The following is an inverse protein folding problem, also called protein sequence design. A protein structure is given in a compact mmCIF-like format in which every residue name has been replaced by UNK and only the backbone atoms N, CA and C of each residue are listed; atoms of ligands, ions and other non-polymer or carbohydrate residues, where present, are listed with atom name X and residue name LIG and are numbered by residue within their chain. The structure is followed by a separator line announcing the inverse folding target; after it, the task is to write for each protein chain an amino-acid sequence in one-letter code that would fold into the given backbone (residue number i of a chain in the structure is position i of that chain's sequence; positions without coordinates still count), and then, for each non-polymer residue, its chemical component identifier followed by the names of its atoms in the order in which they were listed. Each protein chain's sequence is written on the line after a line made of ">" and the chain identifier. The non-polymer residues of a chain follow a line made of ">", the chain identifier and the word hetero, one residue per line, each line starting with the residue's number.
data_IF_765238237120
#
_entry.id   IF_765238237120
#
_cell.length_a   1.000
_cell.length_b   1.000
_cell.length_c   1.000
_cell.angle_alpha   90.00
_cell.angle_beta   90.00
_cell.angle_gamma   90.00
#
_symmetry.space_group_name_H-M   'P 1'
#
loop_
_entity.id
_entity.type
_entity.pdbx_description
1 polymer ?
#
# COMPACT_ATOMS: atom_id res chain seq x y z
N UNK A 1 -19.03 9.56 -4.41
CA UNK A 1 -18.08 9.93 -4.67
C UNK A 1 -17.13 9.15 -3.47
N UNK A 2 -16.15 9.30 -3.98
CA UNK A 2 -14.93 8.28 -3.15
C UNK A 2 -13.86 9.52 -2.19
N UNK A 3 -13.78 10.75 -2.92
CA UNK A 3 -13.10 11.72 -2.34
C UNK A 3 -12.20 11.84 -3.45
N UNK A 4 -10.88 12.81 -2.52
CA UNK A 4 -9.89 13.00 -3.22
C UNK A 4 -8.57 12.31 -2.12
N UNK A 5 -7.25 12.31 -3.18
CA UNK A 5 -6.06 12.29 -2.29
C UNK A 5 -5.42 13.66 -2.84
N UNK A 6 -4.91 13.96 -1.40
CA UNK A 6 -3.52 15.40 -2.18
C UNK A 6 -2.16 14.83 -2.13
N UNK A 7 -1.58 15.14 -3.30
CA UNK A 7 -0.12 14.64 -3.19
C UNK A 7 0.43 15.71 -2.40
N UNK A 8 2.02 15.70 -2.57
CA UNK A 8 3.19 16.33 -2.23
C UNK A 8 2.96 18.06 -2.51
N UNK A 9 2.65 18.35 -3.50
CA UNK A 9 2.08 19.85 -4.31
C UNK A 9 0.80 20.05 -4.28
N UNK A 10 -0.06 19.44 -3.15
CA UNK A 10 -1.40 19.59 -2.81
C UNK A 10 -2.45 19.86 -3.96
N UNK A 11 -1.75 19.22 -4.79
CA UNK A 11 -2.68 18.94 -6.03
C UNK A 11 -3.79 17.71 -5.59
N UNK A 12 -5.26 18.05 -5.62
CA UNK A 12 -6.05 16.88 -5.83
C UNK A 12 -5.89 15.88 -6.60
N UNK A 13 -6.46 14.54 -6.16
CA UNK A 13 -6.56 13.59 -7.48
C UNK A 13 -7.57 13.11 -7.01
N UNK A 14 -8.65 12.23 -7.65
CA UNK A 14 -10.21 12.13 -7.77
C UNK A 14 -9.48 10.84 -7.65
N UNK A 15 -10.31 10.19 -6.82
CA UNK A 15 -10.32 8.54 -6.38
C UNK A 15 -11.86 8.30 -7.01
N UNK A 16 -11.56 7.06 -8.32
CA UNK A 16 -12.81 6.77 -9.04
C UNK A 16 -12.94 5.53 -8.43
N UNK A 17 -12.78 4.39 -7.20
CA UNK A 17 -12.73 3.33 -7.16
C UNK A 17 -12.13 3.28 -5.43
N UNK A 18 -13.00 2.04 -5.17
CA UNK A 18 -12.42 1.76 -3.74
C UNK A 18 -12.57 0.29 -4.12
N UNK A 19 -11.18 -0.78 -3.15
CA UNK A 19 -11.33 -2.38 -3.57
C UNK A 19 -10.74 -2.78 -2.65
N UNK A 20 -10.33 -4.32 -3.07
CA UNK A 20 -9.81 -5.40 -2.43
C UNK A 20 -8.88 -5.18 -3.64
N UNK A 21 -7.39 -5.87 -3.45
CA UNK A 21 -6.26 -6.18 -4.62
C UNK A 21 -5.53 -7.11 -3.82
N UNK A 22 -5.29 -8.40 -4.67
CA UNK A 22 -4.08 -9.41 -4.17
C UNK A 22 -3.32 -8.77 -4.85
N UNK A 23 -1.92 -9.02 -4.60
CA UNK A 23 -0.34 -8.66 -4.83
C UNK A 23 0.20 -9.90 -4.67
N UNK A 24 0.64 -10.42 -5.70
CA UNK A 24 1.56 -11.75 -5.37
C UNK A 24 2.81 -11.45 -5.35
N UNK A 25 3.67 -12.22 -4.24
CA UNK A 25 4.81 -11.76 -4.15
C UNK A 25 5.75 -13.00 -4.47
N UNK A 26 6.97 -12.44 -4.79
CA UNK A 26 7.73 -13.39 -5.04
C UNK A 26 8.19 -14.90 -4.55
N UNK A 27 7.95 -14.52 -3.17
CA UNK A 27 8.04 -15.52 -2.55
C UNK A 27 6.98 -16.45 -2.18
N UNK A 28 6.44 -16.16 -3.11
CA UNK A 28 5.10 -17.12 -3.38
C UNK A 28 3.63 -16.70 -2.46
N UNK A 29 4.18 -15.62 -2.00
CA UNK A 29 2.73 -15.43 -0.64
C UNK A 29 1.97 -14.42 -1.57
N UNK A 30 0.38 -14.50 -1.34
CA UNK A 30 -0.31 -13.65 -1.61
C UNK A 30 -0.72 -12.72 -0.45
N UNK A 31 -0.59 -11.32 -0.96
CA UNK A 31 -1.27 -10.26 0.20
C UNK A 31 -2.25 -9.47 -0.32
N UNK A 32 -3.51 -9.57 0.92
CA UNK A 32 -4.53 -8.94 0.28
C UNK A 32 -3.78 -7.76 1.01
N UNK A 33 -4.51 -7.00 -0.04
CA UNK A 33 -4.33 -5.37 0.83
C UNK A 33 -5.99 -4.93 0.41
N UNK A 34 -6.67 -4.63 1.66
CA UNK A 34 -8.28 -3.82 1.50
C UNK A 34 -7.85 -2.17 1.98
N UNK A 35 -9.29 -1.64 1.18
CA UNK A 35 -9.87 -0.47 0.98
C UNK A 35 -8.57 0.25 0.17
N UNK A 36 -8.11 -0.29 -1.15
CA UNK A 36 -7.25 0.40 -2.12
C UNK A 36 -7.91 1.19 -2.57
N UNK A 37 -7.30 2.49 -2.98
CA UNK A 37 -8.09 3.38 -3.68
C UNK A 37 -7.21 3.31 -5.37
N UNK A 38 -8.37 3.46 -6.28
CA UNK A 38 -7.85 3.49 -7.44
C UNK A 38 -7.89 4.89 -8.07
N UNK A 39 -6.77 5.87 -8.72
CA UNK A 39 -6.40 7.21 -8.52
C UNK A 39 -5.93 6.89 -9.99
N UNK A 40 -7.47 7.29 -11.09
CA UNK A 40 -5.83 6.96 -12.77
C UNK A 40 -4.67 7.98 -13.08
N UNK A 41 -5.13 8.90 -12.03
CA UNK A 41 -4.09 10.01 -12.57
C UNK A 41 -2.56 9.63 -12.18
N UNK A 42 -2.54 8.86 -10.85
CA UNK A 42 -0.68 8.39 -10.63
C UNK A 42 -1.04 6.88 -11.36
N UNK A 43 0.91 7.69 -11.71
CA UNK A 43 1.36 6.91 -12.99
C UNK A 43 2.09 5.23 -12.09
N UNK A 44 2.15 5.72 -10.48
CA UNK A 44 2.67 4.58 -9.81
C UNK A 44 1.65 4.08 -8.76
N UNK A 45 1.79 2.45 -8.17
CA UNK A 45 1.15 2.34 -6.84
C UNK A 45 1.85 2.92 -5.63
N UNK A 46 1.21 2.83 -4.71
CA UNK A 46 1.23 3.46 -3.14
C UNK A 46 1.18 2.26 -2.39
N UNK A 47 1.93 2.14 -1.66
CA UNK A 47 1.25 1.85 -0.27
C UNK A 47 1.71 2.20 0.80
N UNK A 48 0.99 2.59 1.70
CA UNK A 48 1.36 3.80 3.13
C UNK A 48 1.82 2.64 4.27
N UNK A 49 3.17 3.17 4.29
CA UNK A 49 3.67 2.04 5.77
C UNK A 49 3.03 2.38 7.00
N UNK A 50 2.20 3.95 6.92
CA UNK A 50 1.63 4.49 8.21
C UNK A 50 0.49 3.43 8.27
N UNK A 51 -0.68 3.21 7.09
CA UNK A 51 -1.42 2.03 7.18
C UNK A 51 -1.10 0.95 7.55
N UNK A 52 0.15 0.53 7.02
CA UNK A 52 0.44 -0.87 7.42
C UNK A 52 0.77 -1.04 8.81
N UNK A 53 1.50 -0.11 9.70
CA UNK A 53 1.79 0.11 10.65
C UNK A 53 -0.09 -0.01 11.82
N UNK A 54 -0.75 0.44 10.92
CA UNK A 54 -2.06 0.94 12.08
C UNK A 54 -2.64 -0.70 11.63
N UNK A 55 -2.28 -1.20 10.65
CA UNK A 55 -3.30 -2.90 10.11
C UNK A 55 -2.12 -3.96 11.21
N UNK A 56 -1.68 -3.79 11.87
CA UNK A 56 -0.51 -4.41 12.99
C UNK A 56 0.73 -4.84 12.35
N UNK A 57 1.40 -4.53 10.83
CA UNK A 57 2.59 -4.54 10.23
C UNK A 57 3.18 -4.21 10.63
N UNK A 58 4.80 -3.85 10.42
CA UNK A 58 6.25 -3.47 10.68
C UNK A 58 6.58 -3.53 9.98
N UNK A 59 7.10 -2.48 9.33
CA UNK A 59 7.68 -2.07 8.10
C UNK A 59 9.22 -1.33 8.48
N UNK A 60 10.41 -2.41 7.60
CA UNK A 60 11.48 -2.08 7.88
C UNK A 60 12.41 -1.71 6.84
N UNK A 61 12.76 -0.50 6.46
CA UNK A 61 13.90 -0.25 5.46
C UNK A 61 15.13 -0.41 6.00
N UNK A 62 15.92 -1.16 4.78
CA UNK A 62 17.08 -0.56 4.96
C UNK A 62 18.19 -0.03 4.21
N UNK A 63 19.35 0.03 3.63
CA UNK A 63 19.97 1.15 2.58
C UNK A 63 19.63 0.37 0.74
N UNK A 64 19.10 -0.70 1.44
CA UNK A 64 18.92 -1.23 -0.17
C UNK A 64 17.92 -2.45 -0.21
N UNK A 65 17.33 -2.71 0.86
CA UNK A 65 15.87 -3.77 1.18
C UNK A 65 15.00 -2.67 1.51
N UNK A 66 13.78 -3.39 1.90
CA UNK A 66 12.53 -3.54 2.87
C UNK A 66 12.05 -4.37 3.25
N UNK A 67 11.57 -4.93 4.00
CA UNK A 67 10.39 -5.52 4.86
C UNK A 67 9.14 -5.48 5.32
N UNK A 68 8.25 -6.09 5.38
CA UNK A 68 6.71 -6.31 5.77
C UNK A 68 6.32 -7.21 6.60
N UNK A 69 6.42 -7.44 8.02
CA UNK A 69 5.99 -8.53 9.10
C UNK A 69 4.84 -8.14 9.89
N UNK A 70 4.19 -9.36 9.55
CA UNK A 70 2.85 -9.68 10.95
C UNK A 70 3.57 -10.76 12.20
N UNK A 71 3.54 -10.04 12.98
CA UNK A 71 4.41 -10.82 14.04
C UNK A 71 5.47 -11.56 13.57
N UNK A 72 5.25 -13.28 13.25
CA UNK A 72 6.50 -14.05 12.59
C UNK A 72 6.53 -14.14 11.65
N UNK A 73 5.34 -13.79 10.65
CA UNK A 73 4.60 -13.90 9.06
C UNK A 73 5.77 -12.52 8.60
N UNK A 74 6.57 -13.14 7.39
CA UNK A 74 6.94 -12.29 6.49
C UNK A 74 5.92 -11.92 5.41
N UNK A 75 5.62 -11.05 5.39
CA UNK A 75 4.28 -10.66 4.42
C UNK A 75 5.00 -10.42 2.81
N UNK A 76 5.99 -9.01 2.71
CA UNK A 76 6.56 -8.80 1.90
C UNK A 76 8.12 -8.32 1.83
N UNK A 77 9.13 -8.55 1.01
CA UNK A 77 10.37 -8.21 1.31
C UNK A 77 10.70 -7.60 -0.36
#
# INVERSE_FOLDING_TARGET
>A
DFGHVFLGDDEPCSIVGKGSVQVKMQNGNTWLLKDVRHVPTLRRNLISAGQLGSDGCTVIFTADSWKVTKGALVVAR
#
